data_IF_890098173459
#
_entry.id   IF_890098173459
#
_cell.length_a   1.000
_cell.length_b   1.000
_cell.length_c   1.000
_cell.angle_alpha   90.00
_cell.angle_beta   90.00
_cell.angle_gamma   90.00
#
_symmetry.space_group_name_H-M   'P 1'
#
loop_
_entity.id
_entity.type
_entity.pdbx_description
1 polymer ?
#
# COMPACT_ATOMS: atom_id res chain seq x y z
N UNK A 1 -1.16 15.83 12.61
CA UNK A 1 -0.65 16.90 11.70
C UNK A 1 -1.06 16.24 10.41
N UNK A 2 -2.21 16.02 10.00
CA UNK A 2 -2.04 15.41 8.51
C UNK A 2 -1.52 15.85 7.24
N UNK A 3 -0.95 15.12 7.24
CA UNK A 3 0.52 15.29 5.91
C UNK A 3 -0.28 16.15 4.95
N UNK A 4 -0.45 16.78 3.71
CA UNK A 4 -1.14 17.30 3.16
C UNK A 4 -0.09 16.41 1.99
N UNK A 5 -0.40 15.32 1.36
CA UNK A 5 0.04 14.80 -0.12
C UNK A 5 -0.98 15.51 -1.07
N UNK A 6 0.13 15.65 -1.95
CA UNK A 6 -0.62 16.52 -3.23
C UNK A 6 -1.36 15.39 -4.02
N UNK A 7 -2.59 15.65 -4.60
CA UNK A 7 -3.43 14.75 -5.81
C UNK A 7 -2.53 13.83 -6.57
N UNK A 8 -1.42 14.11 -6.86
CA UNK A 8 -0.87 13.32 -8.26
C UNK A 8 0.37 12.39 -7.45
N UNK A 9 0.83 12.88 -6.41
CA UNK A 9 1.48 12.02 -5.62
C UNK A 9 0.49 10.42 -4.96
N UNK A 10 -0.62 11.28 -4.38
CA UNK A 10 -1.66 10.29 -3.76
C UNK A 10 -2.33 8.99 -4.91
N UNK A 11 -2.54 9.87 -6.36
CA UNK A 11 -2.47 8.65 -7.04
C UNK A 11 -1.03 7.74 -7.87
N UNK A 12 -0.20 8.28 -7.94
CA UNK A 12 1.36 7.74 -8.06
C UNK A 12 1.63 6.91 -6.98
N UNK A 13 1.70 6.72 -5.77
CA UNK A 13 1.51 5.85 -4.80
C UNK A 13 0.60 4.86 -4.77
N UNK A 14 -0.79 5.22 -4.92
CA UNK A 14 -1.96 4.56 -5.52
C UNK A 14 -1.90 3.33 -6.83
N UNK A 15 -1.10 3.58 -7.71
CA UNK A 15 -0.81 2.77 -8.64
C UNK A 15 0.65 1.69 -8.66
N UNK A 16 1.40 2.38 -7.73
CA UNK A 16 2.47 1.79 -7.46
C UNK A 16 2.30 0.70 -6.57
N UNK A 17 0.93 0.95 -5.42
CA UNK A 17 0.70 0.11 -4.66
C UNK A 17 0.15 -1.10 -5.07
N UNK A 18 -0.71 -1.04 -6.42
CA UNK A 18 -1.44 -2.06 -6.95
C UNK A 18 -0.72 -3.75 -7.13
N UNK A 19 1.25 -3.09 -7.63
CA UNK A 19 2.11 -3.96 -8.46
C UNK A 19 2.05 -5.11 -7.16
N UNK A 20 2.20 -4.64 -6.06
CA UNK A 20 2.82 -5.41 -4.44
C UNK A 20 1.40 -5.85 -4.25
N UNK A 21 -0.26 -5.58 -4.52
CA UNK A 21 -1.32 -6.52 -4.02
C UNK A 21 -1.52 -7.63 -5.19
N UNK A 22 -1.09 -7.38 -6.48
CA UNK A 22 -1.29 -8.02 -7.36
C UNK A 22 -0.53 -9.49 -6.97
N UNK A 23 0.81 -9.12 -7.04
CA UNK A 23 1.81 -10.09 -6.28
C UNK A 23 1.58 -10.82 -5.18
N UNK A 24 0.63 -10.11 -4.23
CA UNK A 24 0.80 -10.95 -2.86
C UNK A 24 -0.63 -11.84 -3.34
N UNK A 25 -1.82 -11.13 -3.52
CA UNK A 25 -3.16 -11.86 -3.95
C UNK A 25 -2.51 -13.42 -4.59
N UNK A 26 -1.73 -13.13 -6.21
CA UNK A 26 -1.15 -14.81 -6.89
C UNK A 26 -0.36 -15.58 -5.92
N UNK A 27 0.69 -14.78 -4.93
CA UNK A 27 1.24 -15.59 -4.17
C UNK A 27 0.41 -16.67 -2.98
N UNK A 28 -0.87 -16.03 -2.35
CA UNK A 28 -1.84 -16.40 -1.67
C UNK A 28 -2.79 -17.64 -2.57
N UNK A 29 -3.32 -17.03 -3.74
CA UNK A 29 -3.96 -18.25 -4.82
C UNK A 29 -3.00 -19.21 -4.93
N UNK A 30 -1.22 -19.07 -5.00
CA UNK A 30 -0.96 -20.73 -4.73
C UNK A 30 -0.85 -21.36 -3.83
N UNK A 31 -0.79 -20.58 -2.13
CA UNK A 31 -0.66 -21.61 -1.16
C UNK A 31 -2.37 -21.95 -0.78
N UNK A 32 -3.72 -21.36 -0.76
CA UNK A 32 -4.44 -21.21 -0.76
C UNK A 32 -5.25 -20.55 -1.90
N UNK A 33 -6.23 -21.31 -2.31
CA UNK A 33 -7.11 -20.64 -3.63
C UNK A 33 -8.48 -20.33 -3.14
N UNK A 34 -8.52 -19.57 -1.88
CA UNK A 34 -9.85 -19.10 -1.21
C UNK A 34 -10.27 -17.74 -2.08
N UNK A 35 -11.23 -17.44 -2.70
CA UNK A 35 -11.55 -16.18 -3.18
C UNK A 35 -11.55 -15.01 -1.51
N UNK A 36 -11.95 -15.68 -0.36
CA UNK A 36 -12.37 -14.96 1.03
C UNK A 36 -10.75 -14.53 1.20
N UNK A 37 -9.65 -15.67 1.01
CA UNK A 37 -8.14 -15.11 1.68
C UNK A 37 -7.61 -14.16 0.84
N UNK A 38 -7.67 -14.37 -0.50
CA UNK A 38 -7.87 -12.98 -1.80
C UNK A 38 -8.55 -12.01 -1.13
N UNK A 39 -9.84 -11.81 -0.74
CA UNK A 39 -10.44 -10.14 -0.39
C UNK A 39 -9.97 -9.83 1.03
N UNK A 40 -9.04 -11.13 1.96
CA UNK A 40 -9.17 -10.33 3.25
C UNK A 40 -7.71 -9.43 3.28
N UNK A 41 -6.99 -10.22 2.15
CA UNK A 41 -5.39 -10.20 1.86
C UNK A 41 -5.70 -8.27 1.24
N UNK A 42 -6.89 -8.24 0.21
CA UNK A 42 -6.54 -6.78 -0.01
C UNK A 42 -7.13 -5.64 0.50
N UNK A 43 -8.01 -6.22 1.60
CA UNK A 43 -8.20 -5.07 2.74
C UNK A 43 -7.11 -4.82 3.39
N UNK A 44 -5.94 -5.52 3.89
CA UNK A 44 -4.81 -5.35 4.55
C UNK A 44 -4.14 -4.78 3.80
N UNK A 45 -3.97 -4.83 2.16
CA UNK A 45 -3.36 -4.19 1.54
C UNK A 45 -3.39 -2.15 1.55
N UNK A 46 -4.92 -1.97 1.37
CA UNK A 46 -5.57 -0.89 1.25
C UNK A 46 -5.53 -0.50 2.88
N UNK A 47 -5.26 -0.72 3.82
CA UNK A 47 -5.19 -0.28 4.98
C UNK A 47 -3.34 -0.11 5.13
N UNK A 48 -2.82 -1.06 4.61
CA UNK A 48 -1.02 -0.42 4.41
C UNK A 48 -0.84 0.87 3.38
N UNK A 49 -1.50 0.89 2.67
CA UNK A 49 -1.67 1.97 1.74
C UNK A 49 -2.67 3.14 2.61
N UNK A 50 -3.08 3.45 2.90
CA UNK A 50 -3.88 4.01 3.89
C UNK A 50 -2.62 4.66 5.23
N UNK A 51 -1.50 3.64 5.42
CA UNK A 51 -0.71 3.90 6.53
C UNK A 51 0.21 4.95 6.01
N UNK A 52 0.55 4.33 4.85
CA UNK A 52 1.73 5.29 3.81
C UNK A 52 1.34 6.23 3.60
N UNK A 53 0.29 6.17 3.13
CA UNK A 53 -0.17 7.89 3.05
C UNK A 53 -0.67 8.89 4.13
N UNK A 54 -0.99 8.14 5.55
CA UNK A 54 -0.03 9.07 6.90
C UNK A 54 0.77 9.36 7.06
N UNK A 55 2.00 8.87 6.14
CA UNK A 55 3.19 9.23 6.40
C UNK A 55 4.48 8.53 7.52
N UNK A 56 3.97 7.88 8.56
CA UNK A 56 3.62 6.87 9.51
C UNK A 56 5.21 5.88 9.38
N UNK A 57 5.08 5.56 7.60
CA UNK A 57 5.92 4.39 7.44
C UNK A 57 7.22 4.97 6.93
N UNK A 58 7.54 6.23 6.31
CA UNK A 58 8.29 6.93 5.54
C UNK A 58 8.54 8.34 5.83
N UNK A 59 9.63 8.79 6.64
CA UNK A 59 10.20 9.88 6.60
C UNK A 59 11.63 9.71 8.03
N UNK A 60 12.50 8.91 7.74
CA UNK A 60 14.09 9.64 8.16
C UNK A 60 14.30 10.97 7.36
N UNK A 61 13.80 12.30 7.46
CA UNK A 61 14.14 13.46 6.63
C UNK A 61 15.66 13.15 6.43
N UNK A 62 16.26 13.51 5.29
CA UNK A 62 17.87 13.35 4.91
C UNK A 62 17.82 15.08 5.16
N UNK A 63 18.76 15.80 6.01
CA UNK A 63 19.42 16.68 5.76
C UNK A 63 19.63 17.38 4.92
N UNK A 64 19.04 18.73 4.65
CA UNK A 64 18.93 19.74 3.37
C UNK A 64 20.65 20.15 4.00
N UNK A 65 21.50 19.98 3.07
CA UNK A 65 22.70 20.83 3.08
C UNK A 65 22.73 21.19 2.12
#
# INVERSE_FOLDING_TARGET
MARHIPLTRKIGIGIVFMVPSFVFAGLLWHFVPSWLAVLGLEIVMAILYSLVLKGKLFLKESPSH
#
